data_IF_365679837664
#
_entry.id   IF_365679837664
#
_cell.length_a   1.000
_cell.length_b   1.000
_cell.length_c   1.000
_cell.angle_alpha   90.00
_cell.angle_beta   90.00
_cell.angle_gamma   90.00
#
_symmetry.space_group_name_H-M   'P 1'
#
loop_
_entity.id
_entity.type
_entity.pdbx_description
1 polymer ?
#
# COMPACT_ATOMS: atom_id res chain seq x y z
N UNK A 1 37.77 28.36 -34.98
CA UNK A 1 37.05 29.22 -34.12
C UNK A 1 35.26 29.17 -34.24
N UNK A 2 34.94 28.68 -32.94
CA UNK A 2 33.20 29.08 -33.21
C UNK A 2 32.86 28.03 -33.36
N UNK A 3 32.75 26.79 -32.16
CA UNK A 3 31.45 26.40 -32.12
C UNK A 3 30.54 27.07 -30.80
N UNK A 4 28.91 26.98 -31.09
CA UNK A 4 28.22 27.27 -29.90
C UNK A 4 26.82 27.13 -30.27
N UNK A 5 25.84 26.15 -29.91
CA UNK A 5 24.63 26.69 -29.13
C UNK A 5 23.67 25.19 -29.23
N UNK A 6 23.76 24.45 -28.47
CA UNK A 6 22.97 23.03 -28.27
C UNK A 6 22.22 23.70 -27.44
N UNK A 7 20.86 23.59 -27.47
CA UNK A 7 19.58 23.56 -26.76
C UNK A 7 19.77 22.62 -25.61
N UNK A 8 20.17 23.00 -24.58
CA UNK A 8 20.69 22.03 -23.00
C UNK A 8 19.18 22.57 -21.93
N UNK A 9 18.61 23.00 -22.12
CA UNK A 9 16.93 23.26 -21.52
C UNK A 9 16.17 21.93 -21.50
N UNK A 10 16.19 21.22 -22.51
CA UNK A 10 14.94 20.43 -22.66
C UNK A 10 15.03 18.83 -22.23
N UNK A 11 16.85 18.55 -23.02
CA UNK A 11 17.40 17.13 -22.65
C UNK A 11 17.40 16.73 -21.17
N UNK A 12 18.19 17.83 -20.29
CA UNK A 12 18.05 17.78 -18.96
C UNK A 12 16.98 17.97 -18.05
N UNK A 13 15.95 18.04 -18.18
CA UNK A 13 14.40 18.26 -17.94
C UNK A 13 13.86 16.70 -17.87
N UNK A 14 13.61 16.39 -19.38
CA UNK A 14 13.21 14.68 -20.04
C UNK A 14 14.46 13.77 -19.10
N UNK A 15 15.17 14.23 -19.38
CA UNK A 15 15.79 12.96 -18.09
C UNK A 15 15.62 12.90 -16.96
N UNK A 16 15.62 14.46 -16.41
CA UNK A 16 15.09 14.09 -14.65
C UNK A 16 13.78 13.13 -14.79
N UNK A 17 12.85 13.04 -15.47
CA UNK A 17 11.64 12.62 -15.83
C UNK A 17 11.36 11.33 -15.54
N UNK A 18 12.08 10.68 -16.70
CA UNK A 18 12.73 9.37 -16.50
C UNK A 18 13.30 8.71 -15.71
N UNK A 19 14.31 9.32 -14.88
CA UNK A 19 15.18 8.80 -14.04
C UNK A 19 14.11 9.16 -13.14
N UNK A 20 13.28 9.58 -12.73
CA UNK A 20 12.09 9.37 -11.69
C UNK A 20 11.24 8.50 -12.18
N UNK A 21 10.85 7.96 -12.69
CA UNK A 21 9.76 7.50 -13.11
C UNK A 21 10.68 6.18 -13.04
N UNK A 22 11.36 6.03 -13.85
CA UNK A 22 12.10 4.47 -13.13
C UNK A 22 12.74 4.19 -11.56
N UNK A 23 12.94 5.84 -11.14
CA UNK A 23 12.98 5.15 -9.33
C UNK A 23 12.06 4.93 -8.64
N UNK A 24 10.76 5.63 -8.67
CA UNK A 24 9.87 5.06 -8.44
C UNK A 24 8.86 3.73 -8.90
N UNK A 25 8.88 3.45 -10.16
CA UNK A 25 8.79 2.14 -10.69
C UNK A 25 8.94 0.99 -9.72
N UNK A 26 10.71 1.13 -9.80
CA UNK A 26 11.57 0.45 -8.87
C UNK A 26 11.39 0.33 -7.68
N UNK A 27 10.98 1.04 -6.94
CA UNK A 27 10.42 1.32 -5.29
C UNK A 27 9.05 0.33 -4.95
N UNK A 28 8.08 0.28 -6.68
CA UNK A 28 7.14 -0.18 -6.75
C UNK A 28 7.38 -1.50 -6.97
N UNK A 29 8.66 -2.07 -7.25
CA UNK A 29 8.67 -3.96 -7.39
C UNK A 29 8.39 -4.48 -5.92
N UNK A 30 8.11 -5.54 -6.01
CA UNK A 30 7.98 -6.43 -4.94
C UNK A 30 9.14 -7.44 -4.32
N UNK A 31 10.36 -6.81 -3.92
CA UNK A 31 11.58 -7.79 -4.03
C UNK A 31 11.89 -8.15 -2.55
N UNK A 32 12.36 -9.08 -2.58
CA UNK A 32 12.69 -10.09 -1.27
C UNK A 32 12.89 -9.07 -0.38
N UNK A 33 13.79 -8.42 -0.11
CA UNK A 33 13.91 -7.16 0.82
C UNK A 33 13.12 -6.05 1.12
N UNK A 34 11.57 -5.87 0.61
CA UNK A 34 10.50 -5.39 0.16
C UNK A 34 9.95 -6.33 1.58
N UNK A 35 9.89 -7.70 1.09
CA UNK A 35 9.32 -8.71 1.80
C UNK A 35 9.70 -8.66 3.27
N UNK A 36 10.90 -9.07 3.61
CA UNK A 36 11.71 -9.41 4.79
C UNK A 36 11.08 -8.04 5.65
N UNK A 37 11.31 -6.75 4.92
CA UNK A 37 10.91 -5.83 5.89
C UNK A 37 10.07 -5.50 6.26
N UNK A 38 8.94 -5.85 5.26
CA UNK A 38 7.52 -6.00 5.47
C UNK A 38 6.78 -6.57 6.78
N UNK A 39 7.75 -8.07 6.76
CA UNK A 39 7.32 -9.16 7.96
C UNK A 39 8.35 -8.65 8.89
N UNK A 40 9.23 -8.01 9.03
CA UNK A 40 9.85 -7.42 10.42
C UNK A 40 8.72 -6.47 11.00
N UNK A 41 8.89 -5.44 10.15
CA UNK A 41 7.99 -4.55 10.78
C UNK A 41 6.54 -5.22 11.27
N UNK A 42 5.92 -5.93 10.63
CA UNK A 42 4.71 -6.49 10.80
C UNK A 42 4.95 -7.35 12.32
N UNK A 43 5.34 -7.84 12.76
CA UNK A 43 6.50 -8.36 13.69
C UNK A 43 6.54 -7.52 15.03
N UNK A 44 7.14 -6.48 14.87
CA UNK A 44 7.39 -5.40 15.80
C UNK A 44 5.89 -5.02 15.84
N UNK A 45 5.48 -4.32 15.05
CA UNK A 45 3.89 -4.04 15.29
C UNK A 45 2.95 -5.20 16.16
N UNK A 46 3.03 -6.10 15.59
CA UNK A 46 2.09 -7.18 16.67
C UNK A 46 2.49 -7.12 18.19
N UNK A 47 3.86 -6.97 18.43
CA UNK A 47 4.32 -6.95 20.00
C UNK A 47 3.92 -5.49 20.58
N UNK A 48 4.38 -4.89 19.61
CA UNK A 48 3.71 -3.03 19.91
C UNK A 48 2.78 -2.79 20.30
N UNK A 49 1.79 -3.52 19.36
CA UNK A 49 -0.02 -3.75 19.92
C UNK A 49 -0.58 -4.16 21.35
N UNK A 50 0.57 -5.68 21.61
CA UNK A 50 0.42 -6.12 23.02
C UNK A 50 0.44 -5.40 23.93
N UNK A 51 2.10 -4.81 24.21
CA UNK A 51 2.77 -4.39 24.72
C UNK A 51 2.32 -2.91 25.33
N UNK A 52 1.21 -2.49 24.75
CA UNK A 52 0.71 -1.04 24.75
C UNK A 52 1.83 -0.07 24.72
N UNK A 53 2.38 -0.02 23.89
CA UNK A 53 4.04 1.11 23.07
C UNK A 53 3.79 1.46 22.24
N UNK A 54 2.91 2.28 22.30
CA UNK A 54 2.51 3.90 21.40
C UNK A 54 4.52 3.85 20.41
N UNK A 55 5.75 4.06 21.40
CA UNK A 55 7.06 4.33 20.52
C UNK A 55 7.28 2.65 19.61
N UNK A 56 7.24 1.75 20.14
CA UNK A 56 7.01 1.20 19.49
C UNK A 56 6.25 0.43 18.22
N UNK A 57 5.45 1.08 18.31
CA UNK A 57 3.91 0.86 17.25
C UNK A 57 4.60 2.20 16.12
N UNK A 58 5.42 3.59 16.56
CA UNK A 58 6.20 3.96 15.29
C UNK A 58 6.86 3.43 14.96
N UNK A 59 7.82 2.86 15.66
CA UNK A 59 9.24 2.32 15.27
C UNK A 59 8.75 1.44 14.09
N UNK A 60 7.52 0.49 14.09
CA UNK A 60 7.52 -0.55 12.61
C UNK A 60 6.86 0.38 11.63
N UNK A 61 6.37 1.80 11.87
CA UNK A 61 5.85 2.54 10.69
C UNK A 61 6.98 2.96 9.99
N UNK A 62 8.32 3.00 10.74
CA UNK A 62 9.04 3.57 10.14
C UNK A 62 9.90 2.12 8.89
N UNK A 63 9.80 1.25 9.69
CA UNK A 63 10.50 -0.36 8.70
C UNK A 63 9.50 -0.60 7.82
N UNK A 64 8.38 -0.02 7.50
CA UNK A 64 7.87 -0.57 6.70
C UNK A 64 7.80 0.04 5.41
N UNK A 65 7.93 -0.45 4.39
CA UNK A 65 8.08 -0.32 2.97
C UNK A 65 6.63 -0.19 2.23
N UNK A 66 5.43 -0.12 3.06
CA UNK A 66 4.25 0.03 2.52
C UNK A 66 4.06 1.41 1.85
N UNK A 67 4.70 2.66 1.84
CA UNK A 67 4.38 3.71 1.00
C UNK A 67 4.98 3.61 -0.10
N UNK A 68 5.72 2.77 -1.06
CA UNK A 68 6.52 3.14 -1.62
C UNK A 68 5.39 2.48 -2.91
N UNK A 69 4.76 1.19 -2.96
CA UNK A 69 3.73 0.96 -3.93
C UNK A 69 2.55 1.84 -3.65
N UNK A 70 2.04 2.80 -2.96
CA UNK A 70 1.29 3.59 -2.81
C UNK A 70 1.81 4.76 -3.64
N UNK A 71 2.95 5.40 -3.52
CA UNK A 71 3.41 6.08 -4.56
C UNK A 71 3.42 5.86 -5.92
N UNK A 72 4.17 4.25 -6.22
CA UNK A 72 3.76 4.01 -7.71
C UNK A 72 2.29 4.47 -7.98
N UNK A 73 1.05 3.93 -7.06
CA UNK A 73 -0.06 4.08 -7.56
C UNK A 73 -0.36 5.56 -8.16
N UNK A 74 0.30 6.67 -7.28
CA UNK A 74 -0.49 8.05 -7.06
C UNK A 74 0.21 8.73 -8.68
N UNK A 75 1.79 8.57 -8.86
CA UNK A 75 2.82 8.38 -9.84
C UNK A 75 1.85 8.12 -11.40
N UNK A 76 1.19 6.64 -11.37
CA UNK A 76 0.61 5.80 -12.48
C UNK A 76 -0.14 6.38 -12.49
N UNK A 77 -1.22 6.69 -12.01
CA UNK A 77 -2.28 7.98 -12.16
C UNK A 77 -2.29 8.94 -12.48
N UNK A 78 -1.17 10.02 -12.37
CA UNK A 78 -0.73 11.17 -12.83
C UNK A 78 0.10 11.36 -14.09
N UNK A 79 0.40 9.88 -14.33
CA UNK A 79 0.52 9.94 -15.83
C UNK A 79 0.17 9.04 -16.54
N UNK A 80 -1.39 8.83 -16.10
CA UNK A 80 -2.38 8.06 -16.75
C UNK A 80 -1.47 6.17 -17.61
N UNK A 81 -0.35 5.79 -16.70
CA UNK A 81 0.32 4.90 -17.34
C UNK A 81 -0.94 3.27 -16.70
N UNK A 82 -1.91 3.02 -17.13
CA UNK A 82 -2.39 1.65 -15.99
C UNK A 82 -1.90 0.69 -15.61
N UNK A 83 -0.48 0.30 -16.47
CA UNK A 83 0.42 -0.79 -16.32
C UNK A 83 0.83 -0.69 -14.71
N UNK A 84 1.10 0.88 -13.98
CA UNK A 84 2.22 1.44 -13.48
C UNK A 84 1.03 1.44 -12.07
N UNK A 85 0.00 1.95 -12.39
CA UNK A 85 -0.76 1.78 -11.07
C UNK A 85 -1.58 0.12 -10.96
N UNK A 86 -1.85 -0.26 -11.92
CA UNK A 86 -2.10 -1.79 -11.34
C UNK A 86 -0.85 -2.57 -11.09
N UNK A 87 0.56 -2.24 -11.23
CA UNK A 87 1.40 -2.93 -10.31
C UNK A 87 1.70 -2.39 -8.96
N UNK A 88 1.32 -1.28 -8.38
CA UNK A 88 1.28 -0.77 -7.12
C UNK A 88 -0.29 -1.45 -6.76
N UNK A 89 -1.10 -1.11 -7.13
CA UNK A 89 -1.94 -1.70 -6.53
C UNK A 89 -2.37 -3.01 -6.27
N UNK A 90 -1.52 -3.98 -6.90
CA UNK A 90 -1.20 -5.48 -6.68
C UNK A 90 -0.25 -5.49 -5.67
N UNK A 91 0.60 -4.59 -5.42
CA UNK A 91 1.39 -5.22 -4.70
C UNK A 91 1.17 -4.43 -3.34
N UNK A 92 0.31 -3.20 -3.28
CA UNK A 92 -0.46 -2.81 -2.15
C UNK A 92 -1.16 -3.97 -1.60
N UNK A 93 -2.19 -4.48 -1.92
CA UNK A 93 -3.12 -5.39 -1.60
C UNK A 93 -2.00 -6.80 -0.88
N UNK A 94 -1.34 -7.26 -1.98
CA UNK A 94 -0.24 -8.54 -1.59
C UNK A 94 0.11 -8.02 0.15
N UNK A 95 1.00 -6.58 -0.06
CA UNK A 95 1.16 -6.66 1.41
C UNK A 95 0.41 -6.24 2.60
N UNK A 96 -1.02 -5.78 2.49
CA UNK A 96 -1.73 -5.74 3.43
C UNK A 96 -2.24 -7.35 3.72
N UNK A 97 -2.27 -8.22 2.82
CA UNK A 97 -3.00 -10.00 3.11
C UNK A 97 -1.59 -10.37 3.86
N UNK A 98 -0.42 -9.93 3.65
CA UNK A 98 0.83 -10.32 4.96
C UNK A 98 0.49 -10.38 5.93
N UNK A 99 0.57 -8.56 6.02
CA UNK A 99 0.39 -8.13 7.51
C UNK A 99 -0.63 -8.50 8.10
N UNK A 100 -1.72 -9.18 7.52
CA UNK A 100 -3.35 -9.64 8.48
C UNK A 100 -2.65 -10.89 8.62
N UNK A 101 -1.78 -11.60 7.41
CA UNK A 101 -1.38 -13.21 8.05
C UNK A 101 -0.19 -13.22 9.30
N UNK A 102 0.48 -12.27 9.24
CA UNK A 102 1.87 -11.85 10.70
C UNK A 102 0.75 -11.44 11.66
N UNK A 103 -0.07 -10.63 11.59
CA UNK A 103 -1.05 -10.12 12.82
C UNK A 103 -1.88 -11.33 13.42
N UNK A 104 -2.24 -12.49 12.27
CA UNK A 104 -2.73 -13.42 13.06
C UNK A 104 -1.58 -14.49 13.28
N UNK A 105 -0.43 -14.76 12.73
CA UNK A 105 0.61 -16.22 13.26
C UNK A 105 1.31 -15.60 14.55
N UNK A 106 1.25 -14.09 14.61
CA UNK A 106 2.10 -13.80 16.05
C UNK A 106 1.25 -13.10 16.61
N UNK A 107 -0.11 -13.07 16.42
CA UNK A 107 -0.99 -12.78 17.61
C UNK A 107 -1.29 -14.15 18.19
N UNK A 108 -1.09 -15.25 18.02
CA UNK A 108 -1.04 -16.79 18.73
C UNK A 108 0.10 -16.32 19.89
N UNK A 109 0.87 -16.27 19.47
CA UNK A 109 2.24 -16.15 21.08
C UNK A 109 1.69 -15.20 21.65
N UNK A 110 1.48 -13.75 20.63
CA UNK A 110 1.20 -12.53 21.86
C UNK A 110 -0.19 -13.32 22.94
N UNK A 111 -1.30 -13.75 22.43
CA UNK A 111 -2.45 -14.24 23.17
C UNK A 111 -1.23 -14.59 24.60
N UNK A 112 -0.82 -15.96 24.29
CA UNK A 112 -0.09 -16.49 25.08
C UNK A 112 0.76 -16.05 26.43
N UNK A 113 1.60 -14.75 25.50
CA UNK A 113 2.32 -13.76 26.69
C UNK A 113 1.33 -13.38 27.30
N UNK A 114 0.51 -12.58 26.87
CA UNK A 114 -0.17 -11.81 27.40
C UNK A 114 -1.09 -12.20 28.33
N UNK A 115 -1.52 -13.85 28.30
CA UNK A 115 -2.07 -14.08 29.74
C UNK A 115 -0.92 -14.82 30.42
N UNK A 116 0.19 -15.23 30.61
CA UNK A 116 1.27 -15.33 31.45
C UNK A 116 1.48 -13.99 31.89
N UNK A 117 1.86 -13.17 31.55
CA UNK A 117 2.10 -12.07 32.09
C UNK A 117 1.32 -10.87 33.02
N UNK A 118 -0.35 -11.75 32.73
CA UNK A 118 -1.66 -10.99 33.05
C UNK A 118 -1.71 -9.43 32.81
N UNK A 119 -1.25 -8.97 31.52
CA UNK A 119 -1.47 -7.73 31.12
C UNK A 119 -3.32 -7.57 31.25
N UNK A 120 -3.60 -6.14 32.09
CA UNK A 120 -4.65 -5.64 31.76
C UNK A 120 -4.58 -3.88 31.51
N UNK A 121 -5.25 -3.45 31.01
CA UNK A 121 -6.33 -4.54 29.96
C UNK A 121 -6.09 -5.00 28.83
N UNK A 122 -6.77 -6.21 28.27
CA UNK A 122 -6.52 -7.20 27.39
C UNK A 122 -7.94 -7.05 26.87
N UNK A 123 -8.27 -7.11 25.56
CA UNK A 123 -7.22 -5.96 24.36
C UNK A 123 -6.62 -4.91 24.77
N UNK A 124 -5.43 -4.45 24.84
CA UNK A 124 -4.40 -3.03 25.03
C UNK A 124 -5.64 -1.67 24.57
N UNK A 125 -5.07 -0.30 24.77
CA UNK A 125 -5.40 0.27 24.80
C UNK A 125 -5.27 0.85 23.41
N UNK A 126 -4.00 0.69 22.71
CA UNK A 126 -3.29 1.01 21.27
C UNK A 126 -4.26 -0.32 20.32
N UNK A 127 -4.54 -1.85 20.80
CA UNK A 127 -5.37 -2.07 19.88
C UNK A 127 -7.22 -1.34 19.61
N UNK A 128 -7.30 -0.79 20.71
CA UNK A 128 -8.94 -0.69 21.11
C UNK A 128 -9.13 0.40 20.65
N UNK A 129 -8.51 1.38 20.20
CA UNK A 129 -8.44 2.85 19.98
C UNK A 129 -8.39 2.68 18.49
N UNK A 130 -7.71 1.61 17.43
CA UNK A 130 -7.63 1.74 16.71
C UNK A 130 -9.05 0.81 16.00
N UNK A 131 -9.90 -0.12 16.58
CA UNK A 131 -10.81 -0.12 16.08
C UNK A 131 -11.90 0.50 16.48
N UNK A 132 -11.98 1.70 16.57
CA UNK A 132 -13.13 2.33 17.06
C UNK A 132 -13.76 3.24 15.65
N UNK A 133 -15.10 3.16 15.65
CA UNK A 133 -15.42 4.74 14.61
C UNK A 133 -15.39 5.88 14.85
N UNK A 134 -14.58 6.43 16.25
CA UNK A 134 -14.12 7.72 16.24
C UNK A 134 -12.79 8.06 15.25
N UNK A 135 -12.06 6.85 15.17
CA UNK A 135 -10.75 7.23 14.93
C UNK A 135 -10.71 7.01 13.24
N UNK A 136 -11.72 6.71 12.78
CA UNK A 136 -12.01 6.42 11.52
C UNK A 136 -12.55 8.65 10.70
N UNK A 137 -13.24 9.01 11.70
CA UNK A 137 -13.51 10.29 11.69
C UNK A 137 -12.16 11.11 11.47
N UNK A 138 -11.12 10.86 12.62
CA UNK A 138 -9.75 11.64 12.83
C UNK A 138 -9.52 11.40 11.53
N UNK A 139 -9.23 10.40 11.23
CA UNK A 139 -7.90 9.70 10.03
C UNK A 139 -8.64 10.33 8.76
N UNK A 140 -9.80 10.84 8.58
CA UNK A 140 -10.52 11.56 6.92
C UNK A 140 -9.47 12.75 7.13
N UNK A 141 -8.92 13.76 8.10
CA UNK A 141 -8.18 14.85 7.97
C UNK A 141 -7.15 14.82 8.52
N UNK A 142 -6.60 13.81 8.71
CA UNK A 142 -5.17 12.98 8.56
C UNK A 142 -4.62 12.43 7.26
N UNK A 143 -5.63 11.81 6.74
CA UNK A 143 -5.39 11.37 5.24
C UNK A 143 -5.14 12.25 4.57
N UNK A 144 -6.16 13.24 4.05
CA UNK A 144 -6.02 14.14 3.10
C UNK A 144 -5.04 15.41 3.46
N UNK A 145 -4.41 15.24 4.78
CA UNK A 145 -3.20 16.37 4.53
C UNK A 145 -2.29 15.17 4.36
N UNK A 146 -2.09 14.39 4.67
CA UNK A 146 -0.67 13.35 4.05
C UNK A 146 -0.65 13.40 2.48
N UNK A 147 -2.13 13.05 1.74
CA UNK A 147 -2.13 12.82 0.19
C UNK A 147 -1.52 14.07 -0.41
N UNK A 148 -1.74 15.34 0.46
CA UNK A 148 -1.18 16.44 -0.10
C UNK A 148 0.59 16.30 -0.16
N UNK A 149 0.58 15.75 1.53
CA UNK A 149 2.27 16.11 1.78
C UNK A 149 3.07 14.89 0.85
N UNK A 150 2.33 13.86 0.37
CA UNK A 150 3.21 12.42 -0.38
C UNK A 150 3.34 13.26 -1.86
N UNK A 151 2.58 14.39 -2.59
CA UNK A 151 2.56 14.90 -3.81
C UNK A 151 3.71 15.70 -3.77
N UNK A 152 3.74 15.96 -2.98
CA UNK A 152 4.78 17.30 -2.51
C UNK A 152 6.18 16.70 -2.29
N UNK A 153 6.21 15.50 -1.57
CA UNK A 153 7.36 14.72 -1.29
C UNK A 153 7.89 14.00 -2.24
N UNK A 154 7.26 13.82 -3.77
CA UNK A 154 7.70 13.34 -5.00
C UNK A 154 7.74 14.28 -5.73
N UNK A 155 7.88 15.30 -5.71
CA UNK A 155 8.13 16.59 -6.33
C UNK A 155 9.40 17.13 -5.95
N UNK A 156 9.28 17.08 -4.65
CA UNK A 156 11.09 17.03 -3.98
C UNK A 156 12.28 16.07 -3.64
N UNK A 157 11.30 14.87 -4.11
CA UNK A 157 12.50 13.90 -3.46
C UNK A 157 12.70 13.94 -2.46
N UNK A 158 11.86 13.97 -1.59
CA UNK A 158 12.24 14.11 0.24
C UNK A 158 11.96 13.29 0.41
N UNK A 159 13.06 12.07 0.91
CA UNK A 159 12.64 11.25 1.96
C UNK A 159 12.82 11.20 2.94
N UNK A 160 12.67 12.48 3.95
CA UNK A 160 11.93 12.93 5.46
C UNK A 160 10.44 12.54 5.23
N UNK A 161 9.89 13.57 4.15
CA UNK A 161 8.89 13.79 3.72
C UNK A 161 7.47 12.28 3.84
N UNK A 162 8.63 11.83 3.12
CA UNK A 162 7.59 10.62 2.42
C UNK A 162 7.97 9.61 3.88
N UNK A 163 8.81 9.39 4.33
CA UNK A 163 8.99 8.43 5.91
C UNK A 163 7.90 9.47 6.90
N UNK A 164 8.07 10.39 7.30
CA UNK A 164 6.58 11.33 7.94
C UNK A 164 5.10 11.01 7.42
N UNK A 165 5.48 10.97 6.31
CA UNK A 165 3.88 10.57 5.88
C UNK A 165 3.70 9.05 6.13
N UNK A 166 4.24 8.12 6.22
CA UNK A 166 4.28 6.82 6.85
C UNK A 166 3.70 6.61 8.21
N UNK A 167 4.67 7.52 9.28
CA UNK A 167 4.64 7.56 10.48
C UNK A 167 3.07 8.15 10.73
N UNK A 168 2.25 9.04 9.72
CA UNK A 168 1.61 10.06 10.55
C UNK A 168 0.27 9.18 9.85
N UNK A 169 0.05 8.53 9.17
CA UNK A 169 -1.27 7.68 8.68
C UNK A 169 -1.77 6.41 9.10
N UNK A 170 -0.16 6.11 10.21
CA UNK A 170 -0.59 4.56 10.56
C UNK A 170 -1.46 3.50 9.70
N UNK A 171 -0.06 3.09 8.63
CA UNK A 171 -1.05 2.10 7.33
C UNK A 171 -1.00 0.54 8.18
N UNK A 172 0.73 0.68 8.65
CA UNK A 172 0.85 -1.12 9.44
C UNK A 172 -0.28 -1.69 10.46
N UNK A 173 -0.07 -0.68 11.30
CA UNK A 173 -0.28 -1.30 12.74
C UNK A 173 -1.79 -1.41 12.68
N UNK A 174 -3.15 -0.97 11.93
CA UNK A 174 -4.21 -1.17 11.94
C UNK A 174 -4.41 -2.64 11.25
N UNK A 175 -3.82 -2.44 9.73
CA UNK A 175 -3.25 -3.48 9.01
C UNK A 175 -3.21 -4.93 10.23
N UNK A 176 -2.03 -5.29 11.00
CA UNK A 176 -1.67 -5.93 11.62
C UNK A 176 -2.83 -6.33 13.24
N UNK A 177 -3.52 -5.19 13.47
CA UNK A 177 -4.26 -5.11 14.51
C UNK A 177 -5.76 -6.10 13.89
N UNK A 178 -6.07 -5.77 12.60
CA UNK A 178 -6.88 -6.39 12.10
C UNK A 178 -7.11 -7.85 12.04
N UNK A 179 -5.70 -8.34 11.69
CA UNK A 179 -5.43 -9.63 11.36
C UNK A 179 -5.44 -10.27 13.65
N UNK A 180 -5.03 -9.78 14.52
CA UNK A 180 -5.35 -9.69 15.39
C UNK A 180 -6.26 -10.23 15.91
N UNK A 181 -7.20 -9.14 16.35
CA UNK A 181 -8.86 -8.80 16.28
C UNK A 181 -9.71 -9.81 15.95
N UNK A 182 -9.37 -10.43 14.67
CA UNK A 182 -9.93 -12.12 13.75
C UNK A 182 -9.57 -13.00 14.81
N UNK A 183 -7.83 -13.16 14.70
CA UNK A 183 -7.63 -14.05 15.74
C UNK A 183 -8.49 -14.56 17.25
N UNK A 184 -8.71 -13.12 17.59
CA UNK A 184 -9.05 -12.77 19.10
C UNK A 184 -10.61 -13.42 18.94
N UNK A 185 -11.39 -13.53 18.15
CA UNK A 185 -12.95 -13.57 17.36
C UNK A 185 -12.94 -14.84 17.65
N UNK A 186 -11.92 -15.81 16.70
CA UNK A 186 -11.65 -17.46 16.55
C UNK A 186 -11.50 -17.66 17.93
N UNK A 187 -10.35 -17.19 19.07
CA UNK A 187 -10.25 -17.39 20.33
C UNK A 187 -11.50 -17.35 20.96
N UNK A 188 -12.06 -16.73 21.17
CA UNK A 188 -13.64 -16.32 21.51
C UNK A 188 -14.58 -17.03 21.59
N UNK A 189 -14.20 -17.65 20.11
CA UNK A 189 -15.33 -18.89 19.47
C UNK A 189 -15.30 -19.98 20.65
N UNK A 190 -13.48 -20.46 20.64
CA UNK A 190 -13.47 -21.75 21.04
C UNK A 190 -13.19 -21.52 22.37
N UNK A 191 -13.12 -20.91 22.65
CA UNK A 191 -12.65 -20.53 24.72
C UNK A 191 -14.22 -20.25 24.82
N UNK A 192 -14.61 -21.14 25.38
CA UNK A 192 -16.16 -21.14 26.31
C UNK A 192 -16.09 -20.47 27.33
N UNK A 193 -17.11 -19.20 27.39
CA UNK A 193 -17.35 -18.51 28.60
C UNK A 193 -18.03 -19.21 29.80
N UNK A 194 -17.01 -18.70 30.57
CA UNK A 194 -17.74 -18.73 32.20
C UNK A 194 -18.88 -18.18 32.16
N UNK A 195 -20.41 -18.71 32.30
CA UNK A 195 -21.36 -18.00 33.06
C UNK A 195 -21.35 -18.62 33.98
N UNK A 196 -22.02 -17.23 34.86
CA UNK A 196 -22.16 -16.88 36.47
C UNK A 196 -23.55 -16.31 35.93
N UNK A 197 -23.96 -16.54 37.14
CA UNK A 197 -25.58 -15.90 37.16
C UNK A 197 -25.40 -14.15 38.10
N UNK A 198 -25.33 -13.28 38.11
CA UNK A 198 -25.00 -12.15 39.27
C UNK A 198 -26.55 -11.80 39.36
N UNK A 199 -27.13 -11.46 40.50
CA UNK A 199 -28.14 -11.09 41.22
C UNK A 199 -27.97 -9.03 41.52
N UNK A 200 -28.11 -8.99 40.36
CA UNK A 200 -28.46 -7.09 40.67
C UNK A 200 -29.63 -6.88 41.71
N UNK A 201 -29.36 -6.15 42.55
CA UNK A 201 -30.60 -5.87 43.72
C UNK A 201 -30.94 -4.45 43.49
N UNK A 202 -32.48 -4.15 42.66
CA UNK A 202 -32.27 -2.29 42.45
C UNK A 202 -32.68 -2.08 43.47
N UNK A 203 -32.32 -0.92 44.62
CA UNK A 203 -32.61 -0.70 45.64
C UNK A 203 -33.22 0.63 45.05
N UNK A 204 -34.53 0.69 44.71
CA UNK A 204 -35.66 1.55 44.53
C UNK A 204 -37.12 1.16 44.35
N UNK A 205 -37.21 1.08 45.68
CA UNK A 205 -38.49 0.86 46.79
C UNK A 205 -39.32 0.07 46.82
N UNK A 206 -39.08 -1.10 45.78
CA UNK A 206 -39.44 -2.75 45.66
C UNK A 206 -38.19 -3.46 45.69
N UNK A 207 -38.27 -4.27 46.35
CA UNK A 207 -36.71 -5.09 45.98
C UNK A 207 -37.10 -5.92 44.88
N UNK A 208 -36.69 -5.84 43.97
CA UNK A 208 -36.77 -6.33 42.86
C UNK A 208 -35.34 -6.98 42.42
N UNK A 209 -34.98 -8.37 42.31
CA UNK A 209 -33.67 -9.02 42.19
C UNK A 209 -34.04 -9.29 41.14
N UNK A 210 -33.16 -8.50 40.22
CA UNK A 210 -32.70 -9.14 38.74
C UNK A 210 -31.98 -9.77 38.71
N UNK A 211 -32.06 -11.05 38.34
CA UNK A 211 -30.67 -12.44 37.41
C UNK A 211 -30.44 -11.89 36.61
N UNK A 212 -29.00 -11.30 36.35
CA UNK A 212 -28.32 -10.99 35.27
C UNK A 212 -27.61 -12.11 34.59
N UNK A 213 -27.73 -12.50 33.46
CA UNK A 213 -26.47 -13.35 33.01
C UNK A 213 -25.23 -12.48 33.01
N UNK A 214 -24.23 -13.00 32.99
CA UNK A 214 -22.86 -12.63 33.06
C UNK A 214 -21.97 -13.52 32.54
N UNK A 215 -21.41 -13.43 31.35
CA UNK A 215 -20.49 -13.99 30.86
C UNK A 215 -18.83 -13.92 31.06
N UNK A 216 -17.80 -14.46 31.74
CA UNK A 216 -17.08 -14.09 31.81
C UNK A 216 -15.56 -14.79 31.19
N UNK A 217 -14.26 -14.37 30.11
CA UNK A 217 -13.50 -14.99 29.66
C UNK A 217 -12.41 -14.67 30.78
N UNK A 218 -11.42 -16.30 30.50
CA UNK A 218 -10.41 -15.89 31.38
C UNK A 218 -9.28 -14.79 30.89
N UNK A 219 -9.51 -15.07 29.72
CA UNK A 219 -8.36 -14.11 29.02
C UNK A 219 -8.74 -12.27 28.73
N UNK A 220 -10.15 -11.83 28.47
CA UNK A 220 -10.38 -10.81 28.63
C UNK A 220 -10.44 -10.18 30.14
N UNK A 221 -9.17 -8.96 30.45
CA UNK A 221 -9.22 -8.73 31.77
C UNK A 221 -9.55 -6.95 31.40
N UNK A 222 -10.68 -6.26 32.06
CA UNK A 222 -10.75 -4.94 32.16
C UNK A 222 -10.86 -4.18 30.60
N UNK A 223 -12.02 -4.48 30.03
CA UNK A 223 -11.89 -4.84 28.83
C UNK A 223 -13.29 -3.80 28.93
N UNK A 224 -13.55 -2.46 28.25
CA UNK A 224 -14.79 -2.04 28.29
C UNK A 224 -15.02 -2.15 26.31
N UNK A 225 -16.44 -3.12 26.58
CA UNK A 225 -16.87 -3.19 25.63
C UNK A 225 -18.14 -1.90 25.00
N UNK A 226 -17.81 -1.57 23.56
CA UNK A 226 -18.08 -0.26 23.12
C UNK A 226 -19.65 -1.01 22.08
N UNK A 227 -19.23 -1.84 21.43
CA UNK A 227 -20.78 -2.23 20.53
C UNK A 227 -22.08 -3.21 20.90
N UNK A 228 -21.01 -3.63 22.17
CA UNK A 228 -21.80 -4.64 22.52
C UNK A 228 -22.34 -4.63 24.35
N UNK A 229 -23.51 -5.33 24.68
CA UNK A 229 -23.41 -4.98 26.12
C UNK A 229 -23.86 -6.01 26.78
N UNK A 230 -24.17 -7.39 26.48
CA UNK A 230 -23.52 -8.71 26.78
C UNK A 230 -21.89 -9.41 26.85
N UNK A 231 -21.74 -9.40 27.55
CA UNK A 231 -19.98 -9.99 27.28
C UNK A 231 -19.89 -11.51 26.65
N UNK A 232 -21.41 -12.06 26.77
CA UNK A 232 -21.57 -13.35 25.96
C UNK A 232 -21.10 -13.76 24.51
N UNK A 233 -21.53 -12.14 23.69
CA UNK A 233 -21.65 -12.04 22.65
C UNK A 233 -20.06 -11.23 21.94
N UNK A 234 -18.90 -11.33 23.38
CA UNK A 234 -17.26 -10.84 22.84
C UNK A 234 -17.04 -11.08 21.69
N UNK A 235 -17.16 -12.66 21.09
CA UNK A 235 -16.38 -13.01 19.42
C UNK A 235 -17.13 -11.79 18.26
N UNK A 236 -17.86 -11.80 18.63
CA UNK A 236 -18.51 -10.26 17.49
C UNK A 236 -18.06 -8.97 17.64
N UNK A 237 -17.80 -8.55 18.70
CA UNK A 237 -17.55 -6.93 19.45
C UNK A 237 -15.99 -7.45 18.73
N UNK A 238 -14.65 -8.40 18.78
CA UNK A 238 -13.53 -8.37 18.21
C UNK A 238 -13.66 -8.36 16.38
N UNK A 239 -14.58 -9.04 16.21
CA UNK A 239 -15.00 -9.49 14.61
C UNK A 239 -14.79 -7.77 13.90
N UNK A 240 -16.40 -6.79 14.51
CA UNK A 240 -16.46 -5.60 14.81
C UNK A 240 -15.01 -5.00 14.94
N UNK A 241 -14.50 -5.09 15.76
CA UNK A 241 -13.28 -4.10 15.82
C UNK A 241 -11.98 -4.72 14.46
N UNK A 242 -12.25 -5.95 14.42
CA UNK A 242 -11.13 -6.23 13.08
C UNK A 242 -11.28 -5.74 12.17
N UNK A 243 -13.07 -5.31 11.04
CA UNK A 243 -13.13 -5.16 10.18
C UNK A 243 -13.25 -3.80 10.19
N UNK A 244 -13.41 -2.81 11.78
CA UNK A 244 -13.08 -1.19 11.56
C UNK A 244 -11.55 -0.81 11.22
N UNK A 245 -10.47 -1.47 12.23
CA UNK A 245 -8.92 -1.44 11.72
C UNK A 245 -9.04 -1.90 10.69
N UNK A 246 -9.64 -2.69 9.65
CA UNK A 246 -9.60 -3.19 8.28
C UNK A 246 -9.97 -2.22 7.63
N UNK A 247 -11.19 -1.23 7.94
CA UNK A 247 -11.75 -0.06 6.99
C UNK A 247 -10.87 0.78 7.35
N UNK A 248 -10.29 1.24 8.49
CA UNK A 248 -9.61 2.26 8.41
C UNK A 248 -7.67 2.58 7.79
N UNK A 249 -7.12 1.08 7.47
CA UNK A 249 -6.67 1.20 6.41
C UNK A 249 -6.25 1.37 5.05
N UNK A 250 -7.75 1.17 4.70
CA UNK A 250 -8.16 1.15 2.93
C UNK A 250 -8.59 2.43 2.85
N UNK A 251 -9.34 2.95 3.69
CA UNK A 251 -9.57 4.49 3.89
C UNK A 251 -8.79 5.30 3.80
N UNK A 252 -7.68 5.60 4.82
CA UNK A 252 -6.73 5.71 4.61
C UNK A 252 -5.56 5.44 3.43
N UNK A 253 -5.99 4.72 2.70
CA UNK A 253 -5.19 4.64 1.54
C UNK A 253 -6.07 4.89 0.08
N UNK A 254 -7.39 5.01 0.33
CA UNK A 254 -8.08 5.39 -0.73
C UNK A 254 -7.76 7.38 -0.86
N UNK A 255 -7.91 7.43 0.75
CA UNK A 255 -8.24 9.17 0.78
C UNK A 255 -6.60 9.96 0.34
N UNK A 256 -5.74 8.81 0.27
CA UNK A 256 -3.94 9.23 0.00
C UNK A 256 -4.27 9.52 -1.45
N UNK A 257 -4.60 8.27 -1.85
CA UNK A 257 -4.91 8.11 -3.80
C UNK A 257 -5.64 9.25 -3.91
N UNK A 258 -6.75 9.62 -3.43
CA UNK A 258 -7.54 10.63 -4.15
C UNK A 258 -6.87 11.91 -4.22
N UNK A 259 -6.77 12.50 -2.86
CA UNK A 259 -6.12 13.88 -2.38
C UNK A 259 -4.53 13.62 -3.52
N UNK A 260 -3.48 12.50 -3.21
CA UNK A 260 -2.79 13.18 -3.84
C UNK A 260 -2.98 13.34 -5.28
N UNK A 261 -3.58 12.30 -5.84
CA UNK A 261 -4.28 12.66 -7.51
C UNK A 261 -4.94 14.15 -7.52
N UNK A 262 -6.17 14.38 -6.76
CA UNK A 262 -6.31 15.70 -6.98
C UNK A 262 -5.53 17.30 -6.82
N UNK A 263 -4.03 17.13 -6.07
CA UNK A 263 -3.09 17.80 -5.88
C UNK A 263 -2.37 17.96 -6.85
N UNK A 264 -2.24 16.88 -7.61
CA UNK A 264 -1.25 16.71 -9.12
C UNK A 264 -1.89 16.71 -9.95
N UNK A 265 -3.28 16.82 -10.32
CA UNK A 265 -4.44 17.62 -10.76
C UNK A 265 -4.44 18.88 -11.23
N UNK A 266 -4.45 19.59 -9.77
CA UNK A 266 -4.43 20.97 -9.42
C UNK A 266 -3.59 21.73 -10.16
N UNK A 267 -2.50 20.78 -9.76
CA UNK A 267 -0.82 21.59 -10.70
C UNK A 267 -0.76 21.66 -11.91
N UNK A 268 -1.72 20.58 -12.58
CA UNK A 268 -2.01 20.83 -14.24
C UNK A 268 -2.97 22.00 -14.34
N UNK A 269 -3.81 22.54 -13.75
CA UNK A 269 -4.80 23.43 -13.70
C UNK A 269 -4.69 24.66 -13.06
N UNK A 270 -3.78 25.04 -11.89
CA UNK A 270 -3.04 26.43 -11.60
C UNK A 270 -2.55 27.46 -13.01
N UNK A 271 -2.79 28.43 -12.55
CA UNK A 271 -2.58 29.89 -13.46
C UNK A 271 -1.22 29.95 -13.25
N UNK A 272 0.15 29.88 -13.91
CA UNK A 272 1.55 30.40 -13.60
C UNK A 272 1.36 31.29 -13.01
N UNK A 273 1.17 32.20 -11.90
CA UNK A 273 0.94 33.18 -11.40
C UNK A 273 1.93 33.14 -9.76
N UNK A 274 2.42 32.01 -9.19
CA UNK A 274 3.45 32.35 -8.13
C UNK A 274 4.14 31.24 -8.10
N UNK A 275 5.43 31.07 -9.37
CA UNK A 275 6.57 30.46 -9.13
C UNK A 275 7.55 30.98 -10.27
N UNK A 276 8.81 31.23 -10.11
CA UNK A 276 9.85 31.14 -10.59
C UNK A 276 9.86 31.37 -12.41
N UNK A 277 10.48 32.08 -13.06
CA UNK A 277 10.12 31.99 -14.28
C UNK A 277 11.20 31.05 -14.91
N UNK A 278 11.87 30.32 -14.16
CA UNK A 278 12.17 28.79 -14.93
C UNK A 278 11.09 27.51 -14.96
N UNK A 279 10.77 27.83 -13.30
CA UNK A 279 9.68 26.82 -12.94
C UNK A 279 8.23 26.77 -14.06
N UNK A 280 8.33 28.00 -14.68
CA UNK A 280 7.29 28.04 -15.02
C UNK A 280 7.13 28.02 -16.79
N UNK A 281 8.44 28.00 -17.14
CA UNK A 281 9.06 27.31 -18.77
C UNK A 281 8.21 25.50 -18.80
N UNK A 282 9.57 25.38 -17.62
CA UNK A 282 9.59 23.61 -17.56
C UNK A 282 8.08 22.98 -17.82
N UNK A 283 6.89 24.06 -17.24
CA UNK A 283 5.29 23.35 -17.08
C UNK A 283 4.76 24.28 -18.39
N UNK A 284 4.87 25.20 -19.48
CA UNK A 284 4.28 25.60 -20.33
C UNK A 284 4.41 24.71 -21.81
N UNK A 285 5.72 24.23 -21.91
CA UNK A 285 6.19 24.05 -23.18
C UNK A 285 6.87 22.55 -23.18
N UNK A 286 7.54 22.29 -22.02
CA UNK A 286 8.07 20.39 -22.08
C UNK A 286 7.03 19.66 -21.95
N UNK A 287 6.19 19.77 -20.71
CA UNK A 287 5.17 18.86 -20.27
C UNK A 287 4.02 19.00 -21.55
N UNK A 288 4.09 19.43 -22.13
CA UNK A 288 2.69 18.94 -23.57
C UNK A 288 3.33 18.50 -24.78
N UNK A 289 4.85 19.21 -25.12
CA UNK A 289 5.86 18.74 -25.78
C UNK A 289 6.11 16.85 -25.27
N UNK A 290 6.53 17.02 -23.90
CA UNK A 290 7.03 15.58 -23.81
C UNK A 290 5.80 14.37 -23.87
N UNK A 291 4.17 14.71 -23.36
CA UNK A 291 3.23 14.19 -23.64
C UNK A 291 2.91 14.04 -25.10
N UNK A 292 2.98 14.68 -26.00
CA UNK A 292 2.88 14.43 -26.99
C UNK A 292 3.74 13.74 -27.93
N UNK A 293 5.28 13.88 -27.62
CA UNK A 293 6.24 12.91 -27.80
C UNK A 293 6.46 11.48 -27.47
N UNK A 294 5.70 11.26 -25.98
CA UNK A 294 5.48 9.79 -25.45
C UNK A 294 4.76 9.05 -26.35
N UNK A 295 3.83 9.32 -26.99
CA UNK A 295 2.77 8.80 -27.95
C UNK A 295 2.94 8.79 -29.02
N UNK A 296 4.09 9.45 -29.51
CA UNK A 296 4.93 9.25 -30.63
C UNK A 296 6.27 8.08 -30.68
N UNK A 297 7.11 8.35 -29.84
CA UNK A 297 7.94 7.73 -29.76
C UNK A 297 7.91 5.98 -29.06
N UNK A 298 6.94 5.78 -28.33
CA UNK A 298 6.42 4.50 -28.23
C UNK A 298 5.83 4.09 -29.30
N UNK A 299 5.09 4.53 -30.65
CA UNK A 299 4.68 3.75 -31.65
C UNK A 299 6.26 3.58 -32.09
N UNK A 300 7.00 4.62 -32.67
CA UNK A 300 8.24 4.66 -33.34
C UNK A 300 9.12 3.45 -33.00
N UNK A 301 8.99 3.43 -31.80
CA UNK A 301 10.24 2.78 -31.32
C UNK A 301 9.28 0.51 -31.49
N UNK A 302 8.39 0.96 -31.67
CA UNK A 302 8.16 -0.51 -31.42
C UNK A 302 8.36 -1.28 -33.55
N UNK A 303 8.27 0.07 -33.93
CA UNK A 303 8.07 -0.41 -35.31
C UNK A 303 9.65 -0.54 -35.95
N UNK A 304 10.62 0.90 -35.04
CA UNK A 304 12.27 0.75 -35.74
C UNK A 304 12.87 -0.29 -35.04
N UNK A 305 12.11 -1.06 -33.94
CA UNK A 305 12.82 -2.32 -33.34
C UNK A 305 12.36 -3.86 -34.31
N UNK A 306 11.03 -3.35 -34.95
CA UNK A 306 10.75 -4.65 -35.68
C UNK A 306 11.61 -4.50 -37.08
N UNK A 307 11.56 -3.24 -37.63
CA UNK A 307 12.01 -2.89 -38.86
C UNK A 307 13.90 -3.59 -39.11
N UNK A 308 14.41 -2.89 -37.79
CA UNK A 308 16.10 -3.46 -37.40
C UNK A 308 16.28 -5.10 -37.27
N UNK A 309 15.00 -5.81 -36.29
CA UNK A 309 15.43 -7.19 -36.22
C UNK A 309 15.07 -8.13 -37.87
N UNK A 310 14.39 -7.44 -38.30
CA UNK A 310 13.72 -7.97 -39.94
C UNK A 310 15.04 -7.44 -40.48
N UNK A 311 16.03 -6.90 -40.34
CA UNK A 311 16.91 -6.40 -41.30
C UNK A 311 17.81 -7.56 -40.91
N UNK A 312 18.08 -7.89 -39.94
CA UNK A 312 19.38 -8.61 -39.28
C UNK A 312 19.24 -9.80 -39.74
N UNK A 313 17.39 -10.35 -39.32
CA UNK A 313 17.20 -11.42 -40.26
C UNK A 313 17.34 -12.06 -41.33
N UNK A 314 17.07 -11.15 -42.01
CA UNK A 314 17.43 -11.06 -43.61
C UNK A 314 19.38 -10.64 -43.72
N UNK A 315 19.80 -10.08 -43.27
CA UNK A 315 21.49 -10.09 -43.05
C UNK A 315 21.85 -11.90 -42.54
N UNK A 316 21.35 -12.21 -41.77
CA UNK A 316 21.84 -13.73 -41.01
C UNK A 316 21.32 -14.72 -42.37
N UNK A 317 19.80 -14.81 -42.99
CA UNK A 317 19.52 -15.38 -43.80
C UNK A 317 20.45 -15.14 -45.29
N UNK A 318 20.81 -14.19 -45.74
CA UNK A 318 21.32 -14.07 -46.70
C UNK A 318 22.99 -14.34 -46.64
N UNK A 319 23.45 -14.60 -45.36
CA UNK A 319 25.28 -14.92 -45.16
C UNK A 319 25.24 -15.57 -43.99
N UNK A 320 24.81 -17.19 -44.54
CA UNK A 320 24.42 -18.05 -43.62
C UNK A 320 26.44 -17.89 -43.34
N UNK A 321 26.88 -17.61 -41.59
CA UNK A 321 28.41 -18.11 -41.48
C UNK A 321 28.17 -19.39 -41.13
N UNK A 322 29.05 -19.97 -42.03
CA UNK A 322 29.43 -21.24 -42.01
C UNK A 322 29.80 -22.19 -40.62
N UNK A 323 28.61 -22.49 -39.86
CA UNK A 323 28.73 -23.35 -38.80
C UNK A 323 27.90 -23.66 -38.02
N UNK A 324 26.92 -23.02 -37.61
CA UNK A 324 26.38 -22.61 -35.85
C UNK A 324 25.06 -23.02 -36.01
N UNK A 325 24.06 -23.31 -36.67
CA UNK A 325 23.15 -23.25 -37.33
C UNK A 325 22.29 -24.54 -38.18
N UNK A 326 21.50 -25.88 -37.48
CA UNK A 326 20.45 -26.76 -38.29
C UNK A 326 19.56 -26.08 -38.57
N UNK A 327 19.09 -26.93 -40.53
CA UNK A 327 18.10 -26.38 -40.90
C UNK A 327 16.64 -26.39 -39.89
N UNK A 328 16.82 -27.46 -38.67
CA UNK A 328 16.15 -27.48 -37.67
C UNK A 328 15.68 -26.05 -36.69
N UNK A 329 16.95 -25.57 -36.27
CA UNK A 329 17.02 -24.59 -35.70
C UNK A 329 16.42 -23.64 -36.27
N UNK A 330 16.71 -22.75 -37.40
CA UNK A 330 15.97 -21.90 -38.19
C UNK A 330 15.06 -21.86 -38.40
N UNK A 331 14.12 -23.23 -38.52
CA UNK A 331 12.58 -23.08 -38.12
C UNK A 331 11.98 -22.92 -37.04
N UNK A 332 12.50 -23.36 -35.84
CA UNK A 332 12.51 -23.26 -34.80
C UNK A 332 12.72 -21.67 -34.25
N UNK A 333 13.49 -20.92 -34.80
CA UNK A 333 13.91 -20.03 -34.39
C UNK A 333 12.85 -19.06 -35.12
N UNK A 334 12.07 -19.36 -36.65
CA UNK A 334 11.26 -18.93 -37.45
C UNK A 334 10.13 -18.97 -36.56
N UNK A 335 9.52 -20.26 -36.17
CA UNK A 335 8.80 -19.83 -35.45
C UNK A 335 8.14 -19.11 -34.05
N UNK A 336 9.37 -19.14 -33.11
CA UNK A 336 9.24 -18.47 -32.13
C UNK A 336 9.14 -16.91 -32.61
N UNK A 337 10.00 -16.59 -33.66
CA UNK A 337 9.80 -14.94 -33.99
C UNK A 337 8.44 -14.79 -34.73
N UNK A 338 8.00 -15.39 -34.96
CA UNK A 338 6.68 -15.01 -35.25
C UNK A 338 5.69 -15.41 -34.10
N UNK A 339 6.02 -15.87 -33.28
CA UNK A 339 5.03 -16.01 -31.99
C UNK A 339 4.99 -14.79 -31.63
N UNK A 340 6.34 -14.08 -31.05
CA UNK A 340 6.61 -12.74 -30.75
C UNK A 340 6.24 -11.94 -31.63
N UNK A 341 5.69 -12.00 -32.86
CA UNK A 341 5.31 -10.81 -33.66
C UNK A 341 3.95 -11.01 -33.17
N UNK A 342 3.03 -12.14 -33.54
CA UNK A 342 1.85 -12.31 -33.16
C UNK A 342 1.07 -11.62 -31.93
N UNK A 343 2.15 -11.48 -30.41
CA UNK A 343 1.82 -11.95 -29.43
C UNK A 343 1.41 -10.07 -28.94
N UNK A 344 1.64 -8.82 -29.65
CA UNK A 344 1.37 -7.41 -29.97
C UNK A 344 -0.69 -7.25 -30.20
N UNK A 345 -0.92 -8.54 -30.91
CA UNK A 345 -2.28 -8.59 -31.38
C UNK A 345 -3.76 -9.51 -31.09
N UNK A 346 -3.04 -10.30 -30.15
CA UNK A 346 -4.27 -11.10 -29.83
C UNK A 346 -4.81 -10.30 -28.50
N UNK A 347 -5.06 -9.16 -27.81
CA UNK A 347 -5.49 -9.11 -26.74
C UNK A 347 -6.47 -7.80 -27.01
N UNK A 348 -6.53 -7.59 -28.58
CA UNK A 348 -7.55 -6.25 -28.97
C UNK A 348 -8.80 -7.28 -29.94
N UNK A 349 -9.70 -8.38 -29.22
CA UNK A 349 -10.79 -8.42 -29.72
C UNK A 349 -11.72 -9.63 -29.25
N UNK A 350 -12.61 -8.95 -28.67
CA UNK A 350 -13.39 -9.21 -27.47
C UNK A 350 -13.32 -9.56 -26.24
#
# INVERSE_FOLDING_TARGET
MDGAKLTNGGSAIELRHSDVYHAISNQGNFNFNYLCFLICAAIVADIALVTDSAACVFASMLLSPLMEPIMCIIFGLSLREPRMTTKGFRNTSVSLIICIIVGIAFGIPAHFISMFQGIAPYPTSEMSSRGEAKALIASIVVASASGVSVSFAILSNSLAAMIGNAISLSLLPPSVNCGQFFLLAVIALIDRPYVMKKTDTLKENNTISVTVVQCQYRWIKDYNFIYITNACDAPTEFAIRGVVSFCLTLLNIILIIITGYSVNRLKDLVPQSFTNDETRRFYTKDLKEVRDNYDCVHRLKAADLAAQAYQEYLRLSLHPTEGDYTAEDTEQLTANFQAVMEFPFRGASI
#
